data_IF_508507067392
#
_entry.id   IF_508507067392
#
_cell.length_a   1.000
_cell.length_b   1.000
_cell.length_c   1.000
_cell.angle_alpha   90.00
_cell.angle_beta   90.00
_cell.angle_gamma   90.00
#
_symmetry.space_group_name_H-M   'P 1'
#
loop_
_entity.id
_entity.type
_entity.pdbx_description
1 polymer ?
#
# COMPACT_ATOMS: atom_id res chain seq x y z
N UNK A 1 -17.55 -12.70 -20.69
CA UNK A 1 -17.06 -14.27 -20.32
C UNK A 1 -17.18 -15.42 -21.59
N UNK A 2 -18.06 -15.96 -22.23
CA UNK A 2 -17.97 -16.49 -23.52
C UNK A 2 -16.94 -16.35 -24.44
N UNK A 3 -16.69 -14.96 -24.06
CA UNK A 3 -15.55 -14.69 -25.41
C UNK A 3 -13.77 -15.16 -24.72
N UNK A 4 -13.94 -14.86 -23.51
CA UNK A 4 -12.60 -15.08 -23.05
C UNK A 4 -12.59 -16.44 -22.38
N UNK A 5 -13.79 -17.24 -21.87
CA UNK A 5 -13.64 -19.06 -22.27
C UNK A 5 -13.65 -19.07 -23.44
N UNK A 6 -13.83 -19.18 -24.65
CA UNK A 6 -13.20 -19.34 -26.00
C UNK A 6 -12.08 -19.21 -26.69
N UNK A 7 -11.22 -18.94 -25.78
CA UNK A 7 -9.67 -18.09 -26.83
C UNK A 7 -9.18 -19.19 -26.71
N UNK A 8 -9.39 -19.92 -27.67
CA UNK A 8 -8.68 -20.97 -28.32
C UNK A 8 -7.55 -21.09 -28.25
N UNK A 9 -6.48 -21.61 -27.50
CA UNK A 9 -5.01 -21.48 -27.76
C UNK A 9 -4.66 -21.93 -28.80
N UNK A 10 -4.80 -22.75 -29.41
CA UNK A 10 -4.65 -23.26 -30.74
C UNK A 10 -5.17 -22.51 -32.45
N UNK A 11 -5.96 -21.34 -31.96
CA UNK A 11 -7.19 -20.65 -32.69
C UNK A 11 -6.31 -19.35 -33.04
N UNK A 12 -5.07 -18.87 -33.45
CA UNK A 12 -4.57 -17.63 -33.91
C UNK A 12 -5.60 -16.84 -34.67
N UNK A 13 -5.89 -16.20 -34.51
CA UNK A 13 -6.66 -15.11 -35.30
C UNK A 13 -8.11 -15.41 -36.07
N UNK A 14 -8.89 -16.91 -35.61
CA UNK A 14 -9.85 -17.58 -36.27
C UNK A 14 -11.27 -16.23 -36.05
N UNK A 15 -11.42 -15.24 -35.37
CA UNK A 15 -12.70 -14.11 -35.72
C UNK A 15 -11.94 -12.78 -35.88
N UNK A 16 -11.89 -12.59 -37.10
CA UNK A 16 -12.00 -11.02 -37.53
C UNK A 16 -13.03 -10.03 -36.40
N UNK A 17 -12.41 -9.22 -35.75
CA UNK A 17 -13.43 -8.18 -35.12
C UNK A 17 -13.32 -8.17 -33.35
N UNK A 18 -12.32 -9.82 -33.15
CA UNK A 18 -11.67 -9.19 -31.50
C UNK A 18 -10.60 -8.33 -31.24
N UNK A 19 -10.48 -7.24 -31.01
CA UNK A 19 -9.08 -6.40 -30.59
C UNK A 19 -8.30 -7.24 -29.80
N UNK A 20 -8.38 -7.90 -28.58
CA UNK A 20 -7.30 -8.43 -27.98
C UNK A 20 -7.19 -9.84 -28.25
N UNK A 21 -6.26 -10.33 -28.93
CA UNK A 21 -6.04 -11.87 -29.01
C UNK A 21 -5.16 -12.45 -27.27
N UNK A 22 -4.89 -13.35 -27.88
CA UNK A 22 -4.21 -14.52 -26.58
C UNK A 22 -3.46 -13.32 -26.21
N UNK A 23 -2.98 -13.41 -25.00
CA UNK A 23 -1.84 -12.59 -23.78
C UNK A 23 -1.03 -13.94 -23.89
N UNK A 24 0.45 -13.27 -24.44
CA UNK A 24 1.64 -13.67 -24.31
C UNK A 24 2.37 -14.23 -22.62
N UNK A 25 2.94 -15.15 -22.79
CA UNK A 25 3.61 -15.51 -21.22
C UNK A 25 2.12 -15.67 -20.45
N UNK A 26 0.80 -15.98 -20.44
CA UNK A 26 -0.51 -16.55 -20.02
C UNK A 26 -0.32 -18.05 -20.62
N UNK A 27 -0.36 -18.75 -19.54
CA UNK A 27 -0.86 -20.36 -19.63
C UNK A 27 -1.90 -20.48 -20.73
N UNK A 28 -1.88 -21.08 -21.53
CA UNK A 28 -2.49 -21.09 -23.03
C UNK A 28 -3.38 -20.06 -23.44
N UNK A 29 -2.40 -18.85 -23.61
CA UNK A 29 -2.73 -17.31 -23.96
C UNK A 29 -4.31 -16.48 -23.17
N UNK A 30 -4.69 -17.09 -21.79
CA UNK A 30 -5.72 -16.96 -21.44
C UNK A 30 -5.69 -15.70 -20.51
N UNK A 31 -6.88 -14.72 -20.15
CA UNK A 31 -6.84 -14.56 -19.10
C UNK A 31 -7.78 -14.32 -18.05
N UNK A 32 -7.55 -15.68 -17.99
CA UNK A 32 -8.46 -16.32 -16.44
C UNK A 32 -7.64 -18.03 -16.31
N UNK A 33 -5.92 -17.13 -15.89
CA UNK A 33 -5.51 -17.92 -15.09
C UNK A 33 -4.06 -17.00 -14.22
N UNK A 34 -3.94 -17.98 -13.10
CA UNK A 34 -2.92 -17.28 -12.50
C UNK A 34 -1.63 -17.04 -12.65
N UNK A 35 -1.00 -18.16 -13.83
CA UNK A 35 -0.03 -18.36 -14.53
C UNK A 35 0.62 -17.63 -15.23
N UNK A 36 0.83 -16.11 -14.98
CA UNK A 36 1.52 -15.65 -15.68
C UNK A 36 2.32 -14.94 -15.36
N UNK A 37 3.53 -15.13 -16.29
CA UNK A 37 4.96 -14.46 -15.42
C UNK A 37 5.21 -12.56 -15.31
N UNK A 38 4.60 -12.05 -16.21
CA UNK A 38 4.17 -10.73 -15.80
C UNK A 38 3.21 -10.69 -14.61
N UNK A 39 2.15 -11.12 -14.88
CA UNK A 39 1.39 -11.25 -13.14
C UNK A 39 2.19 -11.55 -12.33
N UNK A 40 2.90 -12.17 -12.42
CA UNK A 40 3.78 -13.13 -11.14
C UNK A 40 4.52 -11.68 -10.65
N UNK A 41 5.66 -11.26 -12.05
CA UNK A 41 6.68 -10.00 -11.33
C UNK A 41 5.51 -8.71 -11.07
N UNK A 42 4.92 -8.21 -11.27
CA UNK A 42 3.84 -7.21 -11.15
C UNK A 42 3.48 -7.35 -10.02
N UNK A 43 3.08 -8.89 -9.21
CA UNK A 43 2.73 -8.99 -7.70
C UNK A 43 3.59 -9.01 -6.88
N UNK A 44 5.24 -9.16 -7.03
CA UNK A 44 5.97 -9.05 -6.48
C UNK A 44 6.61 -7.71 -6.22
N UNK A 45 6.32 -7.16 -7.48
CA UNK A 45 7.07 -5.42 -6.71
C UNK A 45 5.59 -5.12 -6.43
N UNK A 46 4.36 -5.17 -6.74
CA UNK A 46 2.91 -5.25 -5.75
C UNK A 46 3.50 -5.32 -4.18
N UNK A 47 3.93 -6.25 -3.97
CA UNK A 47 4.18 -6.57 -2.39
C UNK A 47 5.37 -5.90 -1.48
N UNK A 48 6.08 -5.23 -2.12
CA UNK A 48 7.66 -4.80 -2.12
C UNK A 48 7.09 -3.18 -1.65
N UNK A 49 6.48 -2.56 -2.70
CA UNK A 49 6.08 -1.03 -2.66
C UNK A 49 5.02 -1.04 -1.77
N UNK A 50 4.24 -2.07 -1.24
CA UNK A 50 3.07 -2.01 -0.65
C UNK A 50 3.63 -1.90 0.98
N UNK A 51 4.50 -2.99 1.07
CA UNK A 51 5.07 -2.88 2.24
C UNK A 51 5.99 -1.02 2.51
N UNK A 52 6.63 -0.78 1.54
CA UNK A 52 7.00 0.44 1.57
C UNK A 52 6.06 1.20 1.89
N UNK A 53 4.95 1.63 1.65
CA UNK A 53 3.88 2.57 1.74
C UNK A 53 3.31 2.28 3.05
N UNK A 54 3.38 1.09 3.61
CA UNK A 54 2.44 1.07 4.77
C UNK A 54 3.75 1.09 5.90
N UNK A 55 4.90 0.66 5.88
CA UNK A 55 5.87 0.83 6.98
C UNK A 55 6.56 2.44 7.09
N UNK A 56 6.09 3.05 5.68
CA UNK A 56 7.13 4.33 5.75
C UNK A 56 6.55 5.77 5.71
N UNK A 57 5.12 4.93 5.68
CA UNK A 57 3.98 6.48 5.37
C UNK A 57 3.58 6.39 7.32
N UNK A 58 3.73 7.91 7.68
CA UNK A 58 3.43 8.41 8.98
C UNK A 58 1.84 8.09 8.69
N UNK A 59 0.79 8.32 7.90
CA UNK A 59 -0.63 8.40 7.62
C UNK A 59 -1.03 7.11 8.76
N UNK A 60 -0.58 6.46 8.34
CA UNK A 60 -0.71 4.72 9.48
C UNK A 60 -0.31 4.77 10.73
N UNK A 61 1.16 5.05 10.94
CA UNK A 61 1.69 5.36 12.31
C UNK A 61 0.65 6.01 13.42
N UNK A 62 0.35 7.40 12.52
CA UNK A 62 -0.35 7.98 13.35
C UNK A 62 -1.37 7.73 13.50
N UNK A 63 -2.62 7.22 12.64
CA UNK A 63 -3.65 6.36 13.12
C UNK A 63 -3.67 5.38 13.80
N UNK A 64 -2.60 4.32 13.88
CA UNK A 64 -2.74 3.45 15.09
C UNK A 64 -2.17 3.98 16.43
N UNK A 65 -1.40 4.90 16.39
CA UNK A 65 -0.86 5.59 18.34
C UNK A 65 -2.16 6.56 18.44
N UNK A 66 -3.01 6.70 17.53
CA UNK A 66 -4.68 7.78 18.15
C UNK A 66 -5.67 6.70 18.49
N UNK A 67 -5.56 5.34 18.06
CA UNK A 67 -6.16 4.52 18.32
C UNK A 67 -5.74 3.46 19.40
N UNK A 68 -7.31 3.47 20.28
CA UNK A 68 -6.85 2.50 21.52
C UNK A 68 -6.44 0.64 21.29
N UNK A 69 -5.40 0.49 21.82
CA UNK A 69 -4.48 -0.54 22.38
C UNK A 69 -5.60 -1.81 21.99
N UNK A 70 -6.80 -1.74 22.74
CA UNK A 70 -8.00 -2.75 22.71
C UNK A 70 -8.60 -2.54 21.01
N UNK A 71 -8.45 -1.77 20.39
CA UNK A 71 -9.30 -2.13 19.37
C UNK A 71 -8.33 -1.94 17.92
N UNK A 72 -7.03 -1.16 18.30
CA UNK A 72 -5.94 -1.16 17.35
C UNK A 72 -5.81 -2.37 16.89
N UNK A 73 -5.05 -3.38 17.56
CA UNK A 73 -4.51 -4.44 16.85
C UNK A 73 -5.49 -5.51 16.21
N UNK A 74 -6.93 -5.46 16.74
CA UNK A 74 -7.99 -6.15 15.71
C UNK A 74 -8.45 -5.33 14.31
N UNK A 75 -8.49 -4.44 15.05
CA UNK A 75 -8.93 -3.32 13.39
C UNK A 75 -7.81 -3.58 12.36
N UNK A 76 -6.14 -3.47 12.64
CA UNK A 76 -5.81 -3.49 11.47
C UNK A 76 -5.96 -4.83 11.17
N UNK A 77 -6.44 -6.08 10.88
CA UNK A 77 -6.63 -7.35 11.06
C UNK A 77 -7.55 -7.02 9.69
N UNK A 78 -8.78 -6.59 10.25
CA UNK A 78 -10.35 -6.50 9.87
C UNK A 78 -10.07 -5.51 8.52
N UNK A 79 -9.32 -4.31 8.91
CA UNK A 79 -8.86 -3.28 7.92
C UNK A 79 -8.13 -3.78 6.38
N UNK A 80 -7.20 -4.68 6.98
CA UNK A 80 -6.57 -5.42 6.40
C UNK A 80 -7.27 -6.58 5.11
N UNK A 81 -8.10 -6.80 5.43
CA UNK A 81 -8.91 -7.91 5.16
C UNK A 81 -9.77 -7.48 3.95
N UNK A 82 -10.38 -6.33 4.61
CA UNK A 82 -11.50 -5.99 4.09
C UNK A 82 -11.03 -4.96 3.05
N UNK A 83 -9.86 -4.16 3.02
CA UNK A 83 -9.06 -3.66 1.87
C UNK A 83 -9.07 -4.13 0.80
N UNK A 84 -7.79 -6.10 1.14
CA UNK A 84 -8.11 -6.48 0.14
C UNK A 84 -9.09 -6.72 -1.17
N UNK A 85 -10.08 -7.23 -0.60
CA UNK A 85 -11.68 -6.93 -1.40
C UNK A 85 -11.51 -6.30 -2.51
N UNK A 86 -11.45 -4.87 -2.28
CA UNK A 86 -11.51 -3.77 -3.08
C UNK A 86 -10.85 -4.11 -4.47
N UNK A 87 -9.53 -4.02 -4.49
CA UNK A 87 -8.46 -4.47 -5.80
C UNK A 87 -8.88 -5.54 -5.89
N UNK A 88 -9.23 -6.62 -5.46
CA UNK A 88 -9.93 -8.34 -6.02
C UNK A 88 -11.19 -8.00 -6.93
N UNK A 89 -11.86 -7.20 -6.25
CA UNK A 89 -13.43 -7.04 -6.61
C UNK A 89 -13.25 -6.76 -7.94
N UNK A 90 -12.55 -5.49 -8.03
CA UNK A 90 -12.97 -4.32 -8.73
C UNK A 90 -11.61 -5.15 -9.97
N UNK A 91 -10.75 -5.80 -9.91
CA UNK A 91 -9.63 -6.55 -11.43
C UNK A 91 -10.57 -7.41 -11.62
N UNK A 92 -11.09 -8.51 -10.55
CA UNK A 92 -12.21 -9.70 -11.25
C UNK A 92 -13.09 -9.10 -12.36
N UNK A 93 -13.93 -7.97 -11.77
CA UNK A 93 -15.05 -7.49 -12.20
C UNK A 93 -14.91 -6.65 -13.68
N UNK A 94 -14.41 -5.36 -13.26
CA UNK A 94 -14.27 -4.31 -14.28
C UNK A 94 -13.08 -4.64 -15.17
N UNK A 95 -12.47 -5.02 -14.60
CA UNK A 95 -10.89 -5.19 -15.73
C UNK A 95 -11.05 -6.27 -16.27
N UNK A 96 -11.44 -7.53 -15.94
CA UNK A 96 -12.24 -8.55 -16.91
C UNK A 96 -13.09 -8.05 -17.73
N UNK A 97 -13.93 -7.16 -17.20
CA UNK A 97 -15.28 -7.10 -18.20
C UNK A 97 -14.89 -6.30 -19.30
N UNK A 98 -14.02 -5.14 -19.13
CA UNK A 98 -12.99 -4.71 -20.05
C UNK A 98 -12.69 -5.58 -22.02
N UNK A 99 -11.82 -6.33 -21.07
CA UNK A 99 -11.61 -7.19 -22.17
C UNK A 99 -12.56 -8.64 -22.62
N UNK A 100 -13.83 -8.91 -21.77
CA UNK A 100 -14.86 -9.71 -22.05
C UNK A 100 -15.85 -9.01 -22.97
N UNK A 101 -15.77 -7.45 -23.01
CA UNK A 101 -16.85 -6.66 -23.95
C UNK A 101 -15.75 -5.94 -25.14
N UNK A 102 -14.51 -6.65 -25.04
CA UNK A 102 -13.98 -6.25 -26.40
C UNK A 102 -14.26 -4.12 -26.29
N UNK A 103 -13.64 -3.81 -25.09
CA UNK A 103 -14.02 -2.61 -25.04
C UNK A 103 -12.59 -1.78 -25.79
N UNK A 104 -12.71 -1.32 -27.00
CA UNK A 104 -11.60 -0.39 -27.63
C UNK A 104 -11.08 0.47 -27.01
N UNK A 105 -9.76 0.14 -26.39
CA UNK A 105 -8.96 1.05 -25.59
C UNK A 105 -7.86 1.09 -26.16
N UNK A 106 -7.29 2.50 -26.71
CA UNK A 106 -5.58 2.37 -26.65
C UNK A 106 -5.07 2.06 -25.37
N UNK A 107 -3.66 1.78 -26.12
CA UNK A 107 -2.62 0.95 -25.18
C UNK A 107 -2.30 2.32 -23.92
N UNK A 108 -2.46 3.52 -24.38
CA UNK A 108 -2.01 4.59 -23.53
C UNK A 108 -3.26 4.66 -23.02
N UNK A 109 -4.50 4.74 -23.04
CA UNK A 109 -5.72 4.69 -22.12
C UNK A 109 -5.56 3.65 -20.94
N UNK A 110 -5.61 2.28 -21.86
CA UNK A 110 -5.56 1.79 -20.91
C UNK A 110 -4.30 1.52 -19.82
N UNK A 111 -3.28 2.13 -19.93
CA UNK A 111 -2.03 2.16 -19.05
C UNK A 111 -2.29 3.43 -18.24
N UNK A 112 -3.01 4.39 -18.79
CA UNK A 112 -3.36 5.47 -17.97
C UNK A 112 -5.24 5.55 -16.58
N UNK A 113 -5.28 3.67 -16.44
CA UNK A 113 -6.35 3.39 -16.13
C UNK A 113 -7.91 3.34 -16.52
N UNK A 114 -7.68 3.88 -17.76
CA UNK A 114 -9.39 3.88 -18.13
C UNK A 114 -10.29 2.86 -18.45
N UNK A 115 -9.82 1.64 -18.24
CA UNK A 115 -10.55 0.21 -18.10
C UNK A 115 -11.59 0.03 -17.39
N UNK A 116 -11.29 0.05 -15.77
CA UNK A 116 -12.51 0.28 -15.17
C UNK A 116 -13.68 1.13 -15.27
N UNK A 117 -13.30 2.65 -15.63
CA UNK A 117 -14.60 3.49 -15.56
C UNK A 117 -15.26 3.13 -17.44
N UNK A 118 -14.28 2.62 -18.66
CA UNK A 118 -14.78 2.45 -19.87
C UNK A 118 -15.99 1.09 -19.89
N UNK A 119 -15.44 0.05 -19.05
CA UNK A 119 -16.47 -1.25 -18.35
C UNK A 119 -17.19 -0.22 -17.81
N UNK A 120 -17.55 0.39 -16.53
CA UNK A 120 -18.45 0.68 -16.32
C UNK A 120 -19.45 1.49 -16.86
N UNK A 121 -19.09 2.36 -17.94
CA UNK A 121 -20.33 3.36 -19.11
C UNK A 121 -20.42 1.91 -19.91
N UNK A 122 -19.87 1.11 -20.31
CA UNK A 122 -20.51 0.01 -21.60
C UNK A 122 -21.75 -0.99 -20.64
N UNK A 123 -21.65 -1.59 -19.37
CA UNK A 123 -22.48 -2.01 -18.53
C UNK A 123 -23.79 -1.27 -17.98
N UNK A 124 -23.60 -0.09 -17.56
CA UNK A 124 -24.65 0.79 -16.74
C UNK A 124 -24.59 2.49 -17.28
N UNK A 125 -24.20 2.57 -18.71
CA UNK A 125 -24.45 3.62 -19.30
C UNK A 125 -23.67 5.08 -18.04
N UNK A 126 -24.21 6.05 -19.13
CA UNK A 126 -23.15 7.19 -17.94
C UNK A 126 -23.03 7.32 -17.03
N UNK A 127 -24.51 6.80 -16.08
CA UNK A 127 -24.63 6.50 -14.75
C UNK A 127 -23.39 5.96 -13.98
N UNK A 128 -22.89 4.84 -14.61
CA UNK A 128 -21.64 3.65 -14.33
C UNK A 128 -20.16 4.65 -13.96
N UNK A 129 -19.90 5.31 -15.64
CA UNK A 129 -19.02 6.49 -15.53
C UNK A 129 -19.18 7.65 -14.42
N UNK A 130 -19.92 8.03 -13.79
CA UNK A 130 -20.52 9.14 -12.57
C UNK A 130 -20.34 8.52 -11.62
N UNK A 131 -20.75 7.38 -11.55
CA UNK A 131 -20.39 6.48 -10.12
C UNK A 131 -18.74 6.17 -9.55
N UNK A 132 -17.92 5.54 -10.86
CA UNK A 132 -16.82 5.72 -10.96
C UNK A 132 -15.78 7.08 -10.60
N UNK A 133 -16.01 8.26 -10.83
CA UNK A 133 -15.88 9.49 -11.02
C UNK A 133 -15.84 9.81 -9.41
N UNK A 134 -17.35 9.69 -8.90
CA UNK A 134 -17.33 10.08 -7.61
C UNK A 134 -16.59 9.57 -6.56
N UNK A 135 -16.65 7.72 -6.86
CA UNK A 135 -16.14 6.86 -6.00
C UNK A 135 -13.98 7.59 -6.29
N UNK A 136 -13.83 7.58 -7.06
CA UNK A 136 -12.01 8.22 -7.43
C UNK A 136 -12.12 9.07 -6.68
N UNK A 137 -13.09 10.41 -6.85
CA UNK A 137 -12.72 12.24 -6.36
C UNK A 137 -12.72 11.76 -4.85
N UNK A 138 -13.47 11.09 -3.78
CA UNK A 138 -13.60 10.50 -2.53
C UNK A 138 -12.09 9.73 -2.05
N UNK A 139 -12.16 8.56 -3.06
CA UNK A 139 -10.64 7.99 -2.54
C UNK A 139 -9.27 8.69 -2.61
N UNK A 140 -9.12 9.94 -3.20
CA UNK A 140 -8.14 10.64 -3.73
C UNK A 140 -8.46 11.87 -2.64
N UNK A 141 -9.28 12.14 -2.39
CA UNK A 141 -9.41 13.44 -1.49
C UNK A 141 -8.92 12.86 -0.04
N UNK A 142 -9.80 11.57 0.61
CA UNK A 142 -9.64 11.06 1.39
C UNK A 142 -8.07 10.46 1.82
N UNK A 143 -7.66 9.85 0.94
CA UNK A 143 -5.84 9.57 1.12
C UNK A 143 -4.92 10.72 0.94
N UNK A 144 -5.53 12.10 0.16
CA UNK A 144 -5.00 13.26 0.18
C UNK A 144 -4.70 14.10 1.45
N UNK A 145 -5.88 13.91 1.84
CA UNK A 145 -5.90 14.94 3.25
C UNK A 145 -5.04 13.87 4.25
N UNK A 146 -4.96 12.71 4.28
CA UNK A 146 -4.43 11.85 5.23
C UNK A 146 -2.65 12.37 5.01
N UNK A 147 -2.18 12.33 3.74
CA UNK A 147 -1.07 12.29 3.10
C UNK A 147 -0.69 13.77 3.60
N UNK A 148 -1.27 14.66 3.36
CA UNK A 148 -1.03 16.05 3.82
C UNK A 148 -0.53 16.66 5.65
N UNK A 149 -1.50 15.95 6.16
CA UNK A 149 -1.63 16.00 7.51
C UNK A 149 -0.23 15.02 8.17
N UNK A 150 0.21 13.81 7.56
CA UNK A 150 1.41 13.09 7.84
C UNK A 150 2.44 13.78 7.56
N UNK A 151 2.46 14.27 5.94
CA UNK A 151 4.07 15.36 5.76
C UNK A 151 4.02 16.57 6.72
N UNK A 152 2.67 17.60 7.11
CA UNK A 152 3.08 18.29 8.04
C UNK A 152 3.33 18.16 9.55
N UNK A 153 3.13 16.64 9.55
CA UNK A 153 3.21 16.43 11.16
C UNK A 153 5.15 16.37 11.42
N UNK A 154 5.52 15.44 10.14
CA UNK A 154 6.69 15.42 10.28
C UNK A 154 7.55 16.62 10.47
N UNK A 155 7.54 17.63 9.50
CA UNK A 155 8.36 19.00 9.69
C UNK A 155 7.76 19.33 10.99
N UNK A 156 6.83 19.68 11.21
CA UNK A 156 6.37 20.24 12.91
C UNK A 156 6.84 19.40 13.99
N UNK A 157 6.92 18.12 14.01
CA UNK A 157 7.24 17.46 15.54
C UNK A 157 9.09 16.76 15.44
N UNK A 158 9.19 16.45 13.97
CA UNK A 158 10.54 15.81 13.55
C UNK A 158 11.97 16.77 13.12
N UNK A 159 11.41 18.21 12.64
CA UNK A 159 12.44 19.18 12.12
C UNK A 159 11.99 20.15 12.48
N UNK A 160 10.78 20.79 13.09
CA UNK A 160 10.28 22.46 13.66
C UNK A 160 11.10 22.10 15.23
N UNK A 161 9.91 21.26 16.02
CA UNK A 161 10.36 21.05 17.56
C UNK A 161 11.60 20.42 17.48
N UNK A 162 12.12 19.57 16.79
CA UNK A 162 13.18 18.86 17.32
C UNK A 162 14.43 19.54 16.93
N UNK A 163 14.73 20.41 15.68
CA UNK A 163 15.93 21.24 15.42
C UNK A 163 16.13 22.62 15.28
N UNK A 164 15.00 23.37 15.61
CA UNK A 164 14.21 24.72 15.12
C UNK A 164 13.96 25.80 16.16
N UNK A 165 13.06 24.47 17.01
CA UNK A 165 12.72 25.64 18.50
C UNK A 165 11.57 24.20 19.00
N UNK A 166 12.62 23.63 20.06
CA UNK A 166 12.68 22.50 20.90
C UNK A 166 11.42 23.37 21.73
N UNK A 167 11.60 24.25 22.50
CA UNK A 167 10.47 24.77 23.33
C UNK A 167 9.46 25.46 22.94
N UNK A 168 8.61 24.94 21.67
CA UNK A 168 7.88 25.17 20.83
C UNK A 168 6.24 25.27 21.94
N UNK A 169 5.66 26.04 21.47
CA UNK A 169 3.93 26.09 22.15
C UNK A 169 3.58 25.21 21.15
N UNK A 170 2.59 24.45 21.90
CA UNK A 170 1.48 23.52 21.17
C UNK A 170 1.04 24.45 20.05
N UNK A 171 0.36 25.75 19.78
CA UNK A 171 -0.18 26.73 19.49
C UNK A 171 0.71 27.27 18.26
N UNK A 172 1.71 27.23 18.50
CA UNK A 172 3.03 27.32 17.55
C UNK A 172 3.27 26.20 16.56
N UNK A 173 3.34 25.12 17.21
CA UNK A 173 3.72 23.57 16.12
C UNK A 173 2.22 23.88 15.20
N UNK A 174 0.73 23.41 16.01
CA UNK A 174 0.02 23.65 15.35
C UNK A 174 -0.02 24.76 14.29
N UNK A 175 0.44 26.25 14.03
CA UNK A 175 0.37 27.11 13.48
C UNK A 175 1.36 26.56 11.95
N UNK A 176 2.39 26.28 12.50
CA UNK A 176 3.70 25.33 11.34
C UNK A 176 2.91 24.13 10.26
N UNK A 177 2.62 23.28 11.38
CA UNK A 177 1.47 22.45 10.74
C UNK A 177 0.66 22.56 9.35
N UNK A 178 0.22 23.37 10.09
CA UNK A 178 -0.91 24.19 8.98
C UNK A 178 -0.62 25.23 7.69
N UNK A 179 0.77 25.79 7.90
CA UNK A 179 1.25 26.23 6.91
C UNK A 179 1.80 25.26 6.11
N UNK A 180 2.51 24.27 6.40
CA UNK A 180 3.04 23.03 5.41
C UNK A 180 2.27 22.20 5.24
N UNK A 181 0.64 21.65 5.57
CA UNK A 181 -0.35 21.40 5.16
C UNK A 181 -0.48 21.91 3.33
N UNK A 182 -0.62 23.35 3.48
CA UNK A 182 -0.35 24.31 2.07
C UNK A 182 0.44 23.76 1.17
N UNK A 183 1.43 24.33 1.84
CA UNK A 183 2.95 24.03 1.11
C UNK A 183 2.91 22.51 0.61
N UNK A 184 2.98 21.30 1.01
CA UNK A 184 2.58 20.61 0.46
C UNK A 184 1.62 20.39 -0.92
N UNK A 185 0.76 20.67 -0.06
CA UNK A 185 -0.08 20.61 -1.20
C UNK A 185 0.15 21.30 -2.73
N UNK A 186 0.69 22.65 -2.64
CA UNK A 186 1.58 23.01 -4.06
C UNK A 186 2.64 21.80 -4.76
N UNK A 187 3.48 21.64 -3.48
CA UNK A 187 4.47 20.47 -3.86
C UNK A 187 3.68 19.57 -4.65
N UNK A 188 3.16 18.90 -4.00
CA UNK A 188 2.57 17.82 -4.28
C UNK A 188 1.58 17.70 -6.11
N UNK A 189 0.75 18.75 -6.08
CA UNK A 189 0.47 19.29 -7.39
C UNK A 189 1.57 19.85 -8.32
N UNK A 190 2.18 20.34 -7.84
CA UNK A 190 3.38 20.70 -9.00
C UNK A 190 4.11 19.41 -9.20
N UNK A 191 4.58 18.81 -8.52
CA UNK A 191 4.83 17.25 -8.75
C UNK A 191 4.30 16.44 -9.81
N UNK A 192 3.00 16.43 -9.45
CA UNK A 192 1.88 15.38 -10.42
C UNK A 192 1.70 16.13 -11.53
N UNK A 193 1.78 17.27 -11.54
CA UNK A 193 1.91 18.29 -13.00
C UNK A 193 3.61 17.87 -13.67
N UNK A 194 4.43 18.10 -13.18
CA UNK A 194 5.85 17.80 -13.65
C UNK A 194 5.45 16.20 -14.25
N UNK A 195 5.45 15.22 -13.84
CA UNK A 195 5.03 13.54 -14.09
C UNK A 195 4.29 13.15 -15.12
N UNK A 196 3.46 14.42 -15.06
CA UNK A 196 2.70 14.52 -16.44
C UNK A 196 2.95 14.70 -17.19
N UNK A 197 3.81 15.80 -17.31
CA UNK A 197 4.71 16.51 -18.36
C UNK A 197 5.67 15.91 -19.09
N UNK A 198 6.12 14.90 -18.07
CA UNK A 198 7.55 13.69 -18.37
C UNK A 198 6.92 12.61 -19.16
N UNK A 199 5.46 11.92 -19.09
CA UNK A 199 5.20 11.14 -20.24
C UNK A 199 4.92 10.30 -18.70
N UNK A 200 5.00 10.16 -17.18
CA UNK A 200 4.94 9.33 -16.61
C UNK A 200 3.76 8.71 -16.32
N UNK A 201 3.43 7.41 -16.77
CA UNK A 201 2.04 6.48 -16.91
C UNK A 201 2.00 6.26 -14.99
N UNK A 202 0.22 6.20 -14.83
CA UNK A 202 0.48 5.73 -13.40
C UNK A 202 0.88 4.57 -12.90
N UNK A 203 1.11 3.35 -13.91
CA UNK A 203 1.80 2.25 -13.81
C UNK A 203 2.97 2.40 -13.21
N UNK A 204 4.16 3.29 -13.64
CA UNK A 204 5.09 4.13 -13.35
C UNK A 204 5.30 4.37 -12.20
N UNK A 205 4.49 5.67 -12.34
CA UNK A 205 4.68 6.02 -10.88
C UNK A 205 4.20 5.37 -9.52
N UNK A 206 3.12 4.01 -9.67
CA UNK A 206 3.10 2.86 -8.53
C UNK A 206 4.16 2.21 -8.45
N UNK A 207 5.09 1.31 -9.40
CA UNK A 207 5.66 0.65 -9.20
C UNK A 207 7.52 1.24 -8.94
N UNK A 208 7.45 2.38 -8.98
CA UNK A 208 8.47 3.21 -8.83
C UNK A 208 8.54 3.45 -7.39
N UNK A 209 7.76 3.30 -6.87
CA UNK A 209 7.32 3.53 -5.27
C UNK A 209 8.15 2.79 -4.19
N UNK A 210 8.20 1.08 -4.70
CA UNK A 210 8.92 0.55 -4.13
C UNK A 210 10.22 0.57 -4.37
N UNK A 211 11.03 1.01 -5.13
CA UNK A 211 12.61 1.09 -5.65
C UNK A 211 12.79 2.49 -4.73
N UNK A 212 12.05 3.08 -4.22
CA UNK A 212 12.25 4.70 -3.48
C UNK A 212 12.29 4.45 -2.02
N UNK A 213 11.14 3.56 -1.67
CA UNK A 213 11.36 3.48 -0.30
C UNK A 213 11.45 2.20 0.38
N UNK A 214 11.19 1.06 -0.53
CA UNK A 214 11.01 -0.43 -0.04
C UNK A 214 12.10 -0.88 0.93
N UNK A 215 13.47 -0.04 0.73
CA UNK A 215 14.94 -0.57 1.32
C UNK A 215 14.26 0.20 2.85
N UNK A 216 13.55 0.64 3.37
CA UNK A 216 13.41 0.93 4.76
C UNK A 216 12.36 0.49 5.44
N UNK A 217 11.80 -0.80 4.75
CA UNK A 217 10.95 -1.56 5.56
C UNK A 217 11.60 -2.76 6.66
N UNK A 218 12.70 -3.30 6.03
CA UNK A 218 13.34 -4.43 6.94
C UNK A 218 13.90 -3.65 8.19
N UNK A 219 14.31 -2.60 7.94
CA UNK A 219 15.33 -1.85 8.72
C UNK A 219 14.42 -1.46 9.90
N UNK A 220 13.30 -0.79 9.48
CA UNK A 220 11.95 -0.28 10.51
C UNK A 220 11.62 -1.56 11.38
N UNK A 221 11.50 -2.63 10.37
CA UNK A 221 10.48 -3.57 10.91
C UNK A 221 11.57 -4.19 12.07
N UNK A 222 13.00 -4.34 11.92
CA UNK A 222 13.88 -4.76 12.47
C UNK A 222 14.36 -3.62 14.19
N UNK A 223 14.21 -2.30 13.57
CA UNK A 223 13.78 -1.29 14.88
C UNK A 223 12.71 -2.06 15.40
N UNK A 224 11.83 -2.26 15.78
CA UNK A 224 10.55 -2.31 16.38
C UNK A 224 10.25 -3.76 17.07
N UNK A 225 10.38 -4.95 16.06
CA UNK A 225 10.22 -5.89 16.44
C UNK A 225 11.68 -6.85 16.96
N UNK A 226 13.09 -6.38 16.87
CA UNK A 226 13.96 -7.24 17.54
C UNK A 226 14.98 -6.02 18.52
N UNK A 227 15.02 -6.40 19.27
CA UNK A 227 16.14 -5.27 20.69
C UNK A 227 17.85 -5.36 20.22
N UNK A 228 18.05 -5.79 19.07
CA UNK A 228 18.90 -6.44 18.58
C UNK A 228 19.43 -5.30 17.50
N UNK A 229 18.63 -4.51 16.81
CA UNK A 229 18.62 -3.42 15.46
C UNK A 229 19.90 -2.70 16.13
N UNK A 230 20.65 -2.12 15.57
CA UNK A 230 21.30 -1.02 15.73
C UNK A 230 21.41 0.23 15.11
N UNK A 231 21.51 1.48 15.55
CA UNK A 231 21.38 2.68 14.58
C UNK A 231 22.09 2.49 13.51
N UNK A 232 23.42 2.22 13.51
CA UNK A 232 24.48 2.06 12.30
C UNK A 232 23.71 0.91 11.26
N UNK A 233 23.16 0.15 12.06
CA UNK A 233 21.97 -1.67 10.64
C UNK A 233 21.36 -0.61 10.04
N UNK A 234 20.48 0.38 10.92
CA UNK A 234 19.37 0.49 10.38
C UNK A 234 19.14 1.48 9.57
N UNK A 235 20.24 2.74 9.75
CA UNK A 235 20.74 3.59 8.63
C UNK A 235 21.73 3.32 7.62
N UNK A 236 22.33 2.08 7.71
CA UNK A 236 22.93 1.64 6.33
C UNK A 236 22.48 0.64 6.01
N UNK A 237 21.08 0.13 6.21
CA UNK A 237 20.59 -0.85 5.65
C UNK A 237 19.51 -0.16 4.66
N UNK A 238 19.14 1.22 5.36
CA UNK A 238 17.88 1.98 4.21
C UNK A 238 18.33 2.45 3.30
N UNK A 239 19.56 3.20 3.73
CA UNK A 239 20.45 4.04 2.11
C UNK A 239 21.29 3.04 1.55
N UNK A 240 22.22 1.74 1.97
CA UNK A 240 23.00 0.91 1.09
C UNK A 240 21.65 0.59 -0.11
N UNK A 241 20.55 -0.22 0.89
CA UNK A 241 20.11 -1.05 0.07
C UNK A 241 18.75 0.01 -1.19
N UNK A 242 18.96 1.22 -0.12
CA UNK A 242 17.94 2.24 -1.34
C UNK A 242 18.94 2.37 -3.15
N UNK A 243 20.41 2.63 -2.68
CA UNK A 243 21.97 2.81 -3.20
C UNK A 243 21.41 1.60 -4.43
N UNK A 244 21.47 0.61 -3.77
CA UNK A 244 21.40 -0.85 -4.73
C UNK A 244 20.56 -0.55 -5.74
N UNK A 245 19.62 -0.64 -5.07
CA UNK A 245 18.19 -0.52 -5.78
C UNK A 245 17.96 0.19 -7.12
N UNK A 246 18.53 1.64 -6.85
CA UNK A 246 18.56 2.55 -7.93
C UNK A 246 19.99 2.16 -8.82
N UNK A 247 20.52 1.88 -8.77
CA UNK A 247 21.87 1.38 -9.21
C UNK A 247 21.48 -0.17 -10.07
N UNK A 248 20.47 -0.82 -9.67
CA UNK A 248 19.61 -2.28 -10.25
C UNK A 248 19.30 -1.83 -11.46
N UNK A 249 18.01 -0.79 -10.40
CA UNK A 249 16.99 -0.22 -11.67
C UNK A 249 17.74 0.12 -13.16
N UNK A 250 18.32 1.34 -12.72
CA UNK A 250 18.95 1.86 -13.66
C UNK A 250 19.86 1.35 -14.43
N UNK A 251 21.06 0.04 -14.01
CA UNK A 251 21.17 -0.42 -15.23
C UNK A 251 20.44 -1.66 -16.16
N UNK A 252 19.27 -2.42 -15.18
CA UNK A 252 18.18 -3.09 -15.78
C UNK A 252 18.09 -2.45 -16.94
N UNK A 253 17.24 -1.20 -16.45
CA UNK A 253 16.63 -0.15 -17.57
C UNK A 253 17.71 -0.05 -19.22
N UNK A 254 18.46 0.26 -18.49
CA UNK A 254 19.88 0.48 -19.44
C UNK A 254 19.82 -0.23 -20.66
N UNK A 255 19.66 -1.56 -20.33
CA UNK A 255 19.83 -2.91 -21.26
C UNK A 255 18.73 -3.23 -21.93
N UNK A 256 17.77 -2.36 -21.75
CA UNK A 256 15.93 -2.85 -22.20
C UNK A 256 16.40 -1.75 -23.66
N UNK A 257 15.48 -2.60 -24.57
CA UNK A 257 15.19 -2.15 -25.86
C UNK A 257 14.42 -0.43 -25.51
N UNK A 258 14.82 0.23 -26.47
CA UNK A 258 13.77 1.10 -26.85
C UNK A 258 13.10 1.94 -28.41
N UNK A 259 12.77 0.79 -28.79
CA UNK A 259 12.40 0.62 -30.09
C UNK A 259 11.36 0.36 -30.05
N UNK A 260 10.61 0.24 -29.27
CA UNK A 260 8.85 -0.14 -28.84
C UNK A 260 8.61 -0.93 -29.11
N UNK A 261 9.28 -2.25 -29.49
CA UNK A 261 8.51 -3.58 -30.00
C UNK A 261 9.59 -4.01 -28.68
N UNK A 262 8.77 -4.95 -28.04
CA UNK A 262 8.17 -5.32 -26.75
C UNK A 262 9.51 -5.26 -25.67
N UNK A 263 9.26 -3.93 -25.17
CA UNK A 263 10.22 -3.65 -24.15
C UNK A 263 11.00 -4.35 -23.11
N UNK A 264 10.53 -5.52 -22.93
CA UNK A 264 10.47 -6.92 -22.04
C UNK A 264 11.46 -7.87 -22.63
N UNK A 265 11.49 -7.79 -23.80
CA UNK A 265 12.87 -8.72 -24.61
C UNK A 265 13.94 -7.85 -24.91
N UNK A 266 14.90 -8.32 -25.28
CA UNK A 266 16.29 -8.11 -25.22
C UNK A 266 16.35 -9.03 -26.55
N UNK A 267 16.12 -7.43 -27.68
CA UNK A 267 16.67 -8.37 -29.41
C UNK A 267 17.95 -8.11 -29.53
N UNK A 268 18.23 -8.34 -30.15
CA UNK A 268 20.05 -8.53 -31.25
C UNK A 268 20.18 -6.94 -31.92
N UNK A 269 18.97 -6.28 -32.13
CA UNK A 269 19.15 -5.99 -33.39
C UNK A 269 18.57 -4.35 -32.90
N UNK A 270 18.37 -4.43 -31.04
CA UNK A 270 17.53 -2.91 -30.77
C UNK A 270 18.89 -2.22 -30.29
N UNK A 271 18.64 -0.86 -30.14
CA UNK A 271 19.47 0.03 -29.72
C UNK A 271 19.30 -0.38 -28.24
N UNK A 272 20.56 -0.25 -27.20
CA UNK A 272 20.72 -0.53 -25.75
C UNK A 272 21.07 0.49 -25.60
N UNK A 273 21.23 0.87 -24.16
CA UNK A 273 21.96 1.80 -23.51
C UNK A 273 21.61 3.09 -22.98
N UNK A 274 20.60 3.66 -23.62
CA UNK A 274 19.60 4.93 -23.08
C UNK A 274 18.51 4.49 -21.86
N UNK A 275 18.71 5.65 -20.99
CA UNK A 275 17.76 5.62 -19.70
C UNK A 275 16.81 6.93 -20.07
N UNK A 276 15.70 6.53 -20.22
CA UNK A 276 14.34 6.96 -20.11
C UNK A 276 13.03 6.68 -19.79
N UNK A 277 11.93 7.36 -19.95
CA UNK A 277 10.98 7.05 -19.24
C UNK A 277 9.88 5.40 -19.49
N UNK A 278 10.13 5.08 -20.72
CA UNK A 278 10.17 3.90 -21.22
C UNK A 278 10.71 2.52 -20.74
N UNK A 279 12.50 2.98 -20.62
CA UNK A 279 13.18 1.83 -20.14
C UNK A 279 13.49 1.36 -18.76
N UNK A 280 13.04 2.95 -17.87
CA UNK A 280 12.62 2.39 -16.71
C UNK A 280 11.59 2.40 -16.32
N UNK A 281 10.70 2.30 -17.01
CA UNK A 281 9.06 1.79 -17.04
C UNK A 281 8.82 0.40 -16.82
N UNK A 282 9.82 -0.38 -17.62
CA UNK A 282 9.72 -1.91 -17.94
C UNK A 282 9.69 -2.25 -16.63
N UNK A 283 8.99 -3.07 -16.68
CA UNK A 283 8.15 -4.53 -15.42
C UNK A 283 9.44 -4.80 -14.67
N UNK A 284 10.27 -5.36 -15.80
CA UNK A 284 11.44 -6.37 -15.15
C UNK A 284 12.74 -5.45 -14.78
N UNK A 285 13.23 -4.02 -15.34
CA UNK A 285 13.87 -3.09 -14.69
C UNK A 285 12.86 -2.82 -12.90
N UNK A 286 11.70 -2.59 -13.41
CA UNK A 286 11.07 -2.37 -12.23
C UNK A 286 11.29 -3.50 -10.86
N UNK A 287 10.95 -4.51 -11.31
CA UNK A 287 11.23 -5.78 -10.40
C UNK A 287 12.50 -5.52 -9.89
N UNK A 288 13.74 -5.68 -11.20
CA UNK A 288 15.06 -5.63 -10.37
C UNK A 288 14.76 -4.39 -8.64
N UNK A 289 14.80 -2.97 -9.63
CA UNK A 289 14.97 -2.45 -8.29
C UNK A 289 13.86 -2.61 -6.89
N UNK A 290 12.96 -2.84 -7.07
CA UNK A 290 12.19 -3.51 -6.02
C UNK A 290 12.26 -4.48 -5.20
N UNK A 291 12.98 -5.48 -5.83
CA UNK A 291 13.72 -6.76 -5.19
C UNK A 291 15.09 -6.31 -4.51
N UNK A 292 15.70 -5.81 -5.64
CA UNK A 292 17.16 -5.12 -4.45
C UNK A 292 17.00 -4.55 -3.34
N UNK A 293 15.63 -3.67 -3.14
CA UNK A 293 15.39 -2.59 -2.63
C UNK A 293 15.04 -3.21 -0.95
N UNK A 294 14.38 -4.72 -1.28
CA UNK A 294 13.98 -4.92 -0.11
C UNK A 294 15.38 -5.91 0.73
N UNK A 295 15.71 -6.61 -0.48
CA UNK A 295 16.88 -7.63 -0.09
C UNK A 295 17.96 -7.24 0.53
N UNK A 296 18.67 -6.10 -0.22
CA UNK A 296 19.77 -5.81 0.16
C UNK A 296 19.81 -4.92 1.64
N UNK A 297 18.78 -4.11 1.43
CA UNK A 297 18.22 -3.35 2.73
C UNK A 297 18.71 -4.76 4.24
N UNK A 298 17.72 -5.59 3.85
CA UNK A 298 17.84 -6.31 5.19
C UNK A 298 19.14 -6.71 5.63
N UNK A 299 19.84 -7.35 4.35
CA UNK A 299 21.26 -8.40 4.32
C UNK A 299 22.17 -6.94 4.69
N UNK A 300 22.15 -5.60 4.28
CA UNK A 300 23.18 -4.73 5.04
C UNK A 300 23.15 -4.04 6.41
N UNK A 301 21.38 -4.30 6.80
CA UNK A 301 21.12 -3.74 7.94
C UNK A 301 21.54 -4.97 9.04
N UNK A 302 21.12 -6.29 8.37
CA UNK A 302 22.12 -7.50 9.63
C UNK A 302 23.19 -7.39 9.51
N UNK A 303 23.98 -7.15 8.02
CA UNK A 303 25.65 -7.75 8.01
C UNK A 303 26.09 -6.14 9.72
N UNK A 304 25.72 -4.90 9.04
CA UNK A 304 26.56 -4.24 9.97
C UNK A 304 26.28 -4.26 11.31
N UNK A 305 24.85 -4.84 11.76
CA UNK A 305 24.21 -5.01 12.57
C UNK A 305 25.00 -6.09 13.82
N UNK A 306 25.48 -7.02 13.13
CA UNK A 306 26.23 -8.53 13.65
C UNK A 306 27.51 -7.81 13.46
N UNK A 307 28.27 -7.20 13.01
CA UNK A 307 29.63 -6.37 13.05
C UNK A 307 29.98 -5.41 14.27
N UNK A 308 28.47 -4.96 14.38
CA UNK A 308 29.15 -4.09 15.29
C UNK A 308 28.67 -4.84 17.05
N UNK A 309 27.53 -5.83 16.85
CA UNK A 309 27.96 -6.86 18.09
C UNK A 309 28.62 -7.23 18.35
N UNK A 310 29.83 -7.74 17.41
CA UNK A 310 30.52 -8.58 17.57
C UNK A 310 31.82 -7.79 17.93
N UNK A 311 32.67 -6.46 17.63
CA UNK A 311 33.07 -5.78 17.93
C UNK A 311 32.94 -5.21 19.06
N UNK A 312 32.18 -5.29 19.79
CA UNK A 312 31.33 -4.74 21.63
C UNK A 312 30.80 -3.49 21.53
N UNK A 313 30.92 -2.60 19.88
CA UNK A 313 30.13 -1.26 20.05
C UNK A 313 28.48 -1.35 19.80
N UNK A 314 27.83 -2.53 20.24
CA UNK A 314 26.12 -2.52 20.39
C UNK A 314 25.92 -2.93 21.77
N UNK A 315 24.94 -2.85 22.28
CA UNK A 315 24.50 -3.53 23.52
C UNK A 315 22.68 -4.02 22.81
N UNK A 316 21.77 -4.88 23.35
CA UNK A 316 20.64 -4.85 23.40
C UNK A 316 19.68 -3.50 23.86
N UNK A 317 19.16 -3.05 23.00
CA UNK A 317 17.75 -2.07 23.36
C UNK A 317 16.98 -2.56 24.28
N UNK A 318 17.18 -1.36 25.58
CA UNK A 318 15.96 -1.29 26.24
C UNK A 318 14.70 -0.39 25.68
N UNK A 319 13.53 -1.77 25.73
CA UNK A 319 12.71 -0.99 25.82
C UNK A 319 11.66 0.23 26.63
N UNK A 320 12.17 -0.24 27.89
CA UNK A 320 11.67 0.70 29.27
C UNK A 320 12.14 2.34 28.98
N UNK A 321 12.84 2.15 27.94
CA UNK A 321 13.15 3.61 27.99
C UNK A 321 12.10 4.24 27.13
N UNK A 322 11.51 3.70 25.96
CA UNK A 322 10.27 4.19 25.45
C UNK A 322 9.20 4.24 26.30
N UNK A 323 9.07 3.58 27.30
CA UNK A 323 7.63 4.29 28.17
C UNK A 323 8.52 5.37 29.16
N UNK A 324 9.63 5.80 29.65
CA UNK A 324 9.40 7.38 30.03
C UNK A 324 10.34 7.86 29.60
N UNK A 325 11.00 8.22 28.40
CA UNK A 325 11.28 9.03 27.49
C UNK A 325 10.90 10.04 26.62
N UNK A 326 9.52 9.99 26.27
CA UNK A 326 8.60 10.23 25.03
C UNK A 326 7.72 10.94 26.09
N UNK A 327 8.09 12.66 26.03
CA UNK A 327 7.65 13.81 26.43
C UNK A 327 6.57 14.26 25.51
N UNK A 328 5.18 14.31 26.24
CA UNK A 328 3.74 14.73 25.23
C UNK A 328 4.20 16.38 25.41
N UNK A 329 3.42 17.19 24.34
CA UNK A 329 3.59 18.83 24.36
C UNK A 329 2.63 18.96 25.78
N UNK A 330 1.38 18.72 25.52
CA UNK A 330 0.59 18.91 26.48
C UNK A 330 0.22 17.51 27.48
N UNK A 331 0.26 17.61 28.88
CA UNK A 331 0.06 16.70 29.79
C UNK A 331 -1.23 16.07 30.35
N UNK A 332 -2.08 15.97 29.44
CA UNK A 332 -3.62 15.19 29.22
C UNK A 332 -3.24 13.84 30.00
N UNK A 333 -4.06 13.60 30.74
CA UNK A 333 -4.42 11.64 31.28
C UNK A 333 -4.97 11.56 29.79
N UNK A 334 -4.45 10.36 29.45
CA UNK A 334 -5.34 10.01 28.01
C UNK A 334 -6.73 9.23 28.54
N UNK A 335 -7.56 9.02 27.91
CA UNK A 335 -8.71 8.88 27.68
C UNK A 335 -9.05 7.46 27.29
N UNK A 336 -7.79 6.45 28.08
CA UNK A 336 -7.75 5.46 27.89
C UNK A 336 -7.71 4.40 29.15
N UNK A 337 -8.35 3.26 29.21
CA UNK A 337 -8.19 2.78 30.63
C UNK A 337 -7.10 2.00 31.22
N UNK A 338 -6.54 1.92 32.40
CA UNK A 338 -5.32 2.15 33.15
C UNK A 338 -4.91 1.05 32.29
N UNK A 339 -5.93 -0.43 32.55
CA UNK A 339 -6.12 -2.10 32.67
C UNK A 339 -5.22 -1.81 30.91
N UNK A 340 -6.07 -1.11 29.76
CA UNK A 340 -5.33 -1.37 28.27
C UNK A 340 -3.88 -0.82 28.20
N UNK A 341 -3.56 -0.41 29.03
CA UNK A 341 -2.19 0.42 29.26
C UNK A 341 -1.15 -0.73 29.88
N UNK A 342 -1.79 -1.32 30.15
CA UNK A 342 -0.86 -2.55 31.23
C UNK A 342 -0.13 -3.90 30.93
N UNK A 343 1.36 -4.01 30.85
CA UNK A 343 1.62 -4.76 30.43
C UNK A 343 1.21 -6.18 30.09
N UNK A 344 0.65 -6.51 30.91
CA UNK A 344 -0.27 -7.90 30.73
C UNK A 344 -1.02 -8.19 29.43
N UNK A 345 -1.59 -6.66 28.96
CA UNK A 345 -2.67 -6.09 28.02
C UNK A 345 -2.36 -6.49 26.61
N UNK A 346 -0.84 -5.50 27.15
CA UNK A 346 -0.48 -5.13 25.28
C UNK A 346 0.76 -6.36 25.15
N UNK A 347 1.34 -7.20 25.72
CA UNK A 347 1.91 -8.50 25.47
C UNK A 347 0.96 -9.17 24.77
N UNK A 348 0.05 -9.84 25.76
CA UNK A 348 -0.99 -10.61 25.13
C UNK A 348 -1.58 -9.75 23.67
N UNK A 349 -1.99 -8.81 23.82
CA UNK A 349 -2.33 -8.58 22.13
C UNK A 349 -1.52 -8.20 21.45
N UNK A 350 -0.34 -8.06 21.47
CA UNK A 350 0.98 -8.24 20.66
C UNK A 350 1.39 -9.05 20.08
N UNK A 351 1.17 -10.65 20.91
CA UNK A 351 1.25 -12.34 20.56
C UNK A 351 0.13 -12.37 19.87
N UNK A 352 -0.92 -11.77 19.85
CA UNK A 352 -2.34 -12.08 19.21
C UNK A 352 -2.07 -11.69 17.53
N UNK A 353 -1.48 -10.44 17.55
CA UNK A 353 -1.33 -9.87 16.27
C UNK A 353 -0.38 -10.14 15.07
N UNK A 354 0.80 -10.80 16.25
CA UNK A 354 1.87 -11.10 15.73
C UNK A 354 1.34 -12.77 14.84
N UNK A 355 0.23 -13.59 15.70
CA UNK A 355 0.08 -14.81 15.22
C UNK A 355 -0.93 -14.71 13.86
N UNK A 356 -2.01 -13.88 14.05
CA UNK A 356 -2.45 -13.73 13.23
C UNK A 356 -1.91 -12.62 11.67
N UNK A 357 -1.24 -11.64 11.86
CA UNK A 357 -0.85 -11.23 11.00
C UNK A 357 -0.06 -12.15 9.85
N UNK A 358 0.87 -12.58 10.98
CA UNK A 358 2.07 -13.29 10.23
C UNK A 358 1.32 -14.99 9.79
N UNK A 359 0.41 -15.11 10.16
CA UNK A 359 -0.28 -16.36 9.67
C UNK A 359 -1.29 -15.85 8.13
N UNK A 360 -2.18 -14.76 8.41
CA UNK A 360 -2.92 -14.71 7.18
C UNK A 360 -1.84 -14.19 6.48
N UNK A 361 -0.84 -13.27 6.67
CA UNK A 361 -0.07 -12.70 5.25
C UNK A 361 0.91 -13.77 4.74
N UNK A 362 0.90 -15.39 5.10
CA UNK A 362 1.76 -16.58 4.65
C UNK A 362 0.51 -17.23 4.03
N UNK A 363 -0.59 -17.13 4.40
CA UNK A 363 -2.44 -17.32 3.40
C UNK A 363 -1.85 -16.59 2.38
N UNK A 364 -2.29 -15.10 2.22
CA UNK A 364 -3.13 -14.58 1.33
C UNK A 364 -1.49 -14.46 0.42
N UNK A 365 -0.27 -14.14 0.98
CA UNK A 365 0.87 -13.67 -0.41
C UNK A 365 1.09 -15.34 -0.57
N UNK A 366 1.42 -16.28 -0.10
CA UNK A 366 1.95 -17.75 -0.51
C UNK A 366 1.15 -18.75 -0.53
N UNK A 367 0.14 -18.85 -0.16
CA UNK A 367 -0.64 -20.51 -0.15
C UNK A 367 -1.69 -20.32 -0.65
N UNK A 368 -2.64 -19.00 -1.11
CA UNK A 368 -3.75 -18.29 -1.74
C UNK A 368 -3.24 -18.62 -3.21
N UNK A 369 -2.09 -17.79 -3.60
CA UNK A 369 -1.39 -17.49 -4.59
C UNK A 369 -1.23 -19.33 -5.27
N UNK A 370 0.00 -19.88 -4.70
CA UNK A 370 0.26 -21.36 -4.86
C UNK A 370 -0.75 -22.39 -5.14
N UNK A 371 -1.90 -22.49 -3.98
CA UNK A 371 -2.98 -22.55 -4.71
C UNK A 371 -3.93 -22.75 -5.96
N UNK A 372 -3.96 -21.61 -6.20
CA UNK A 372 -4.83 -20.80 -7.21
C UNK A 372 -4.03 -21.18 -8.90
N UNK A 373 -2.70 -21.30 -8.50
CA UNK A 373 -2.07 -21.71 -10.13
C UNK A 373 -2.16 -22.76 -10.35
N UNK A 374 -2.40 -23.50 -9.32
CA UNK A 374 -2.49 -25.33 -9.67
C UNK A 374 -4.01 -25.81 -10.41
N UNK A 375 -4.84 -24.92 -10.25
CA UNK A 375 -5.90 -24.59 -11.32
C UNK A 375 -5.78 -24.87 -12.75
N UNK A 376 -4.81 -24.03 -13.04
CA UNK A 376 -4.33 -23.44 -14.68
C UNK A 376 -5.34 -23.16 -14.73
N UNK A 377 -5.74 -22.97 -16.26
CA UNK A 377 -6.84 -22.54 -17.23
C UNK A 377 -8.18 -22.43 -16.30
N UNK A 378 -8.86 -21.30 -15.95
CA UNK A 378 -10.07 -21.59 -15.33
C UNK A 378 -11.35 -21.72 -16.05
N UNK A 379 -11.80 -22.81 -16.21
CA UNK A 379 -13.17 -23.59 -16.33
C UNK A 379 -14.01 -22.11 -16.03
N UNK A 380 -15.56 -21.99 -16.49
CA UNK A 380 -16.27 -21.29 -16.57
C UNK A 380 -16.89 -21.58 -15.33
N UNK A 381 -16.85 -23.18 -14.61
CA UNK A 381 -17.13 -23.03 -13.49
C UNK A 381 -16.48 -22.85 -12.23
N UNK A 382 -15.12 -22.81 -12.82
CA UNK A 382 -14.20 -22.62 -11.60
C UNK A 382 -14.22 -21.03 -11.53
N UNK A 383 -14.49 -20.13 -12.25
CA UNK A 383 -14.45 -19.14 -12.62
C UNK A 383 -15.28 -18.62 -11.56
N UNK A 384 -16.73 -18.80 -12.26
CA UNK A 384 -17.88 -18.52 -11.09
C UNK A 384 -17.42 -18.88 -10.08
N UNK A 385 -17.00 -19.59 -9.43
CA UNK A 385 -16.17 -20.14 -7.60
C UNK A 385 -15.34 -18.60 -7.42
N UNK A 386 -14.33 -18.64 -8.21
CA UNK A 386 -13.84 -16.77 -7.98
C UNK A 386 -14.60 -15.65 -7.89
N UNK A 387 -15.72 -15.80 -9.07
CA UNK A 387 -15.95 -14.07 -9.01
C UNK A 387 -17.39 -14.82 -7.86
N UNK A 388 -17.98 -15.58 -7.33
CA UNK A 388 -18.40 -15.35 -6.55
C UNK A 388 -17.51 -15.26 -4.98
N UNK A 389 -16.56 -16.03 -4.64
CA UNK A 389 -15.38 -15.66 -3.79
C UNK A 389 -15.30 -13.91 -3.48
N UNK A 390 -14.81 -13.34 -4.79
CA UNK A 390 -14.88 -12.19 -4.77
C UNK A 390 -16.01 -11.18 -4.46
N UNK A 391 -17.11 -11.59 -4.91
CA UNK A 391 -18.44 -10.82 -5.18
C UNK A 391 -18.91 -11.18 -3.78
N UNK A 392 -18.92 -12.22 -2.92
CA UNK A 392 -19.53 -12.22 -1.59
C UNK A 392 -18.48 -11.35 -0.54
N UNK A 393 -17.16 -11.48 -0.50
CA UNK A 393 -16.14 -10.93 0.33
C UNK A 393 -16.30 -9.32 -0.21
N UNK A 394 -16.71 -9.03 -1.39
CA UNK A 394 -17.09 -7.93 -1.48
C UNK A 394 -18.42 -6.76 -0.98
N UNK A 395 -19.41 -7.48 -0.87
CA UNK A 395 -20.78 -7.48 0.20
C UNK A 395 -20.40 -7.04 1.59
N UNK A 396 -19.39 -7.94 2.02
CA UNK A 396 -19.09 -8.35 3.13
C UNK A 396 -18.35 -6.84 3.92
N UNK A 397 -17.49 -6.93 3.14
CA UNK A 397 -16.40 -5.69 3.02
C UNK A 397 -17.15 -4.40 3.10
N UNK A 398 -18.14 -4.32 2.04
CA UNK A 398 -18.68 -3.09 2.14
C UNK A 398 -19.79 -2.94 3.33
N UNK A 399 -20.43 -3.88 3.79
CA UNK A 399 -21.12 -4.19 5.00
C UNK A 399 -20.66 -3.59 6.37
N UNK A 400 -19.31 -4.01 6.50
CA UNK A 400 -18.31 -3.82 7.61
C UNK A 400 -17.44 -2.66 7.29
N UNK A 401 -17.21 -2.05 6.22
CA UNK A 401 -17.24 -0.28 6.29
C UNK A 401 -18.08 0.74 6.63
N UNK A 402 -19.35 0.12 6.04
CA UNK A 402 -20.20 1.46 6.22
C UNK A 402 -21.10 0.94 7.51
N UNK A 403 -20.91 -0.35 8.27
CA UNK A 403 -22.36 -0.38 9.47
C UNK A 403 -21.41 -0.12 10.38
N UNK A 404 -20.38 -0.82 10.38
CA UNK A 404 -19.66 -1.38 11.72
C UNK A 404 -18.72 0.19 12.29
N UNK A 405 -18.69 0.89 11.79
CA UNK A 405 -17.99 2.30 12.49
C UNK A 405 -18.96 3.25 12.87
N UNK A 406 -20.57 2.84 12.14
CA UNK A 406 -22.02 3.58 12.42
C UNK A 406 -22.38 2.88 13.95
N UNK A 407 -22.30 1.67 14.01
CA UNK A 407 -22.21 0.30 15.43
C UNK A 407 -21.49 0.78 16.22
N UNK A 408 -20.41 0.66 16.22
CA UNK A 408 -19.32 1.20 17.39
C UNK A 408 -19.27 2.56 17.74
N UNK A 409 -19.70 3.68 16.63
CA UNK A 409 -20.40 5.32 17.38
C UNK A 409 -21.46 5.18 17.94
N UNK A 410 -22.39 4.69 17.45
CA UNK A 410 -24.03 4.26 17.76
C UNK A 410 -24.13 5.36 19.36
N UNK A 411 -23.59 5.29 20.35
CA UNK A 411 -23.85 5.43 21.76
C UNK A 411 -23.09 7.03 21.18
N UNK A 412 -22.03 7.61 20.73
CA UNK A 412 -21.38 8.81 20.55
C UNK A 412 -22.49 9.72 20.03
N UNK A 413 -22.93 8.79 18.95
CA UNK A 413 -24.21 9.10 17.77
C UNK A 413 -25.46 10.04 18.40
N UNK A 414 -25.53 8.97 19.35
CA UNK A 414 -26.86 9.61 19.64
C UNK A 414 -26.65 10.04 20.95
N UNK A 415 -25.32 9.94 21.78
CA UNK A 415 -25.05 11.10 22.73
C UNK A 415 -25.10 12.45 21.91
N UNK A 416 -24.55 12.90 20.79
CA UNK A 416 -24.52 14.48 20.07
C UNK A 416 -25.57 14.24 19.51
N UNK A 417 -26.34 13.68 18.95
CA UNK A 417 -27.83 13.67 18.20
C UNK A 417 -28.82 14.27 19.60
N UNK A 418 -28.84 13.58 20.86
CA UNK A 418 -29.93 14.00 21.56
C UNK A 418 -29.37 15.11 22.78
N UNK A 419 -28.44 15.91 22.35
CA UNK A 419 -27.24 16.76 22.97
C UNK A 419 -27.71 16.86 24.59
N UNK A 420 -27.52 15.69 24.82
CA UNK A 420 -27.64 14.68 26.00
C UNK A 420 -26.05 15.40 26.70
N UNK A 421 -26.17 16.27 27.50
CA UNK A 421 -25.22 16.86 28.31
C UNK A 421 -24.67 16.59 29.70
N UNK A 422 -25.70 15.46 30.21
CA UNK A 422 -25.16 14.31 30.94
C UNK A 422 -23.94 13.50 30.76
N UNK A 423 -23.13 13.31 30.17
CA UNK A 423 -21.71 13.35 29.83
C UNK A 423 -20.95 14.08 30.06
N UNK A 424 -20.89 15.62 30.26
CA UNK A 424 -20.42 16.65 30.69
C UNK A 424 -20.41 16.96 32.29
N UNK A 425 -21.58 16.59 32.35
CA UNK A 425 -21.97 16.10 34.05
C UNK A 425 -21.10 15.05 35.12
N UNK A 426 -21.15 14.11 33.98
CA UNK A 426 -20.64 13.03 35.10
C UNK A 426 -19.08 13.10 34.86
N UNK A 427 -18.39 13.62 33.97
CA UNK A 427 -17.07 13.62 33.61
C UNK A 427 -16.73 15.03 34.47
N UNK A 428 -17.72 16.17 34.73
CA UNK A 428 -17.13 16.86 36.46
C UNK A 428 -17.56 16.25 37.30
N UNK A 429 -18.43 15.64 37.68
CA UNK A 429 -18.85 14.77 39.17
C UNK A 429 -17.47 13.82 39.34
N UNK A 430 -17.33 13.31 38.62
CA UNK A 430 -15.84 12.76 38.77
C UNK A 430 -14.50 13.70 39.35
N UNK A 431 -14.42 14.14 38.12
CA UNK A 431 -13.17 15.72 38.26
C UNK A 431 -13.44 16.02 40.18
N UNK A 432 -14.77 15.81 40.37
CA UNK A 432 -14.53 16.59 41.66
C UNK A 432 -14.34 15.91 42.76
N UNK A 433 -15.12 14.68 42.80
CA UNK A 433 -14.72 13.57 43.46
C UNK A 433 -12.96 12.77 43.70
N UNK A 434 -12.60 12.95 42.95
CA UNK A 434 -11.13 12.78 43.01
C UNK A 434 -10.44 14.24 43.35
#
# INVERSE_FOLDING_TARGET
>A
LTFVVRLDPNGVGAVNGAHHGPVANNRGGSYLTMLSNDGLSFGVINIIGNFGTVFVDQSYWQSAIAARPASAHKGYILGGLVWFTIPMALATSLGLASNALNIKLSKDEAGSGLAPPASAIVLLGQGGGVLIIIMLFMAITSTGSAECIAVSSLVAYDIYRKYINPDCTGTQLLRVSRIMVVVYGLLSGFFGWFLYGVGANLGWVYNFMGIMIGSAVLPVSFCILTRYCTAKGAIAGAWGGMVCSFTTWLVIASTRCVDGRNPEQIDEDCTTGTVDIVTTGNLYAQLGGNLMAICMSGIICMLVTLVEFKCGNAKPFDWDILRTGITRIEEGKDDVPDEEMSPEFLDKAGKWIQKWGVGLSILLIFVWPLVTVCWGVFSKSLYTIWASVAFVWGFVGAFVIIFLPVYESSNTILNVLMCNTSAKQAASETAKAQ
#
